data_IF_236148338834
#
_entry.id   IF_236148338834
#
_cell.length_a   1.000
_cell.length_b   1.000
_cell.length_c   1.000
_cell.angle_alpha   90.00
_cell.angle_beta   90.00
_cell.angle_gamma   90.00
#
_symmetry.space_group_name_H-M   'P 1'
#
loop_
_entity.id
_entity.type
_entity.pdbx_description
1 polymer ?
#
# COMPACT_ATOMS: atom_id res chain seq x y z
N UNK A 1 3.92 -27.48 2.40
CA UNK A 1 4.97 -25.97 1.93
C UNK A 1 3.97 -25.34 0.85
N UNK A 2 3.03 -25.66 -0.06
CA UNK A 2 2.34 -24.81 -1.34
C UNK A 2 1.61 -23.63 -0.04
N UNK A 3 1.21 -23.68 0.94
CA UNK A 3 0.13 -22.67 1.46
C UNK A 3 1.40 -21.18 1.77
N UNK A 4 2.12 -21.90 2.67
CA UNK A 4 3.41 -20.42 2.49
C UNK A 4 4.08 -20.17 2.23
N UNK A 5 4.19 -20.76 0.69
CA UNK A 5 4.46 -19.83 -0.45
C UNK A 5 3.62 -19.03 -0.78
N UNK A 6 2.42 -19.56 -1.10
CA UNK A 6 1.12 -18.74 -1.36
C UNK A 6 1.24 -17.43 -0.76
N UNK A 7 1.31 -17.91 0.37
CA UNK A 7 0.78 -16.46 1.38
C UNK A 7 2.17 -15.56 0.94
N UNK A 8 2.97 -15.85 1.29
CA UNK A 8 4.06 -14.94 0.96
C UNK A 8 4.24 -14.53 -0.34
N UNK A 9 3.90 -14.77 -1.57
CA UNK A 9 3.79 -14.45 -3.15
C UNK A 9 2.45 -13.52 -2.61
N UNK A 10 1.34 -13.30 -1.59
CA UNK A 10 0.51 -12.79 -1.59
C UNK A 10 0.96 -11.38 -0.71
N UNK A 11 1.51 -11.25 0.03
CA UNK A 11 2.00 -10.47 1.13
C UNK A 11 3.39 -9.70 0.13
N UNK A 12 4.09 -10.30 -0.34
CA UNK A 12 4.80 -9.99 -1.34
C UNK A 12 4.15 -8.76 -2.85
N UNK A 13 3.63 -9.64 -3.06
CA UNK A 13 2.53 -9.16 -3.71
C UNK A 13 1.80 -7.98 -3.27
N UNK A 14 1.19 -7.66 -2.41
CA UNK A 14 0.27 -6.53 -1.33
C UNK A 14 1.43 -5.44 -1.17
N UNK A 15 2.98 -6.10 -0.89
CA UNK A 15 3.71 -4.74 -0.45
C UNK A 15 3.92 -4.01 -1.49
N UNK A 16 4.39 -4.55 -3.22
CA UNK A 16 4.68 -4.35 -4.16
C UNK A 16 4.10 -3.28 -4.80
N UNK A 17 2.75 -3.50 -4.76
CA UNK A 17 1.64 -2.48 -4.76
C UNK A 17 1.56 -1.29 -4.38
N UNK A 18 1.33 -1.56 -2.66
CA UNK A 18 1.94 -0.58 -1.88
C UNK A 18 3.09 0.48 -2.27
N UNK A 19 4.16 -0.27 -2.27
CA UNK A 19 5.67 1.02 -2.99
C UNK A 19 5.29 1.54 -4.23
N UNK A 20 4.81 0.78 -5.30
CA UNK A 20 4.86 1.11 -6.64
C UNK A 20 3.55 2.17 -6.58
N UNK A 21 2.61 2.13 -6.06
CA UNK A 21 1.41 3.60 -5.71
C UNK A 21 2.01 4.47 -4.65
N UNK A 22 2.73 4.12 -4.05
CA UNK A 22 3.32 5.36 -3.18
C UNK A 22 4.06 5.94 -3.61
N UNK A 23 5.29 5.35 -4.68
CA UNK A 23 6.00 6.12 -5.51
C UNK A 23 5.29 6.64 -6.98
N UNK A 24 4.12 6.34 -7.13
CA UNK A 24 3.56 7.34 -8.19
C UNK A 24 3.05 9.05 -7.43
N UNK A 25 2.40 8.74 -6.18
CA UNK A 25 1.95 9.59 -5.39
C UNK A 25 3.09 10.90 -5.25
N UNK A 26 4.20 9.83 -4.94
CA UNK A 26 5.02 10.66 -4.39
C UNK A 26 5.62 11.68 -5.68
N UNK A 27 5.92 10.94 -6.94
CA UNK A 27 6.10 11.57 -8.01
C UNK A 27 5.24 12.60 -8.73
N UNK A 28 3.76 12.38 -8.79
CA UNK A 28 2.67 13.36 -8.59
C UNK A 28 2.90 14.28 -8.04
N UNK A 29 2.92 14.54 -6.86
CA UNK A 29 3.23 15.60 -5.72
C UNK A 29 3.89 16.40 -6.36
N UNK A 30 5.29 15.51 -6.32
CA UNK A 30 6.28 16.67 -6.61
C UNK A 30 6.30 17.07 -7.90
N UNK A 31 5.85 16.46 -8.61
CA UNK A 31 5.28 17.14 -9.64
C UNK A 31 4.64 18.53 -9.95
N UNK A 32 3.46 18.31 -9.95
CA UNK A 32 2.34 18.95 -9.46
C UNK A 32 2.58 19.93 -8.53
N UNK A 33 3.00 20.18 -7.17
CA UNK A 33 2.58 21.03 -6.16
C UNK A 33 3.93 21.56 -5.80
N UNK A 34 5.37 20.92 -6.21
CA UNK A 34 6.48 21.59 -6.34
C UNK A 34 6.84 21.13 -4.46
N UNK A 35 6.11 20.48 -3.86
CA UNK A 35 6.34 19.98 -2.62
C UNK A 35 7.80 19.52 -2.27
N UNK A 36 8.46 19.31 -0.45
CA UNK A 36 9.59 18.90 -0.30
C UNK A 36 9.19 17.82 -0.06
N UNK A 37 10.24 16.50 0.11
CA UNK A 37 10.49 15.33 0.22
C UNK A 37 9.99 14.81 1.52
N UNK A 38 10.46 15.85 2.46
CA UNK A 38 9.28 15.50 4.18
C UNK A 38 7.65 16.05 3.88
N UNK A 39 7.22 16.86 3.00
CA UNK A 39 5.93 17.54 2.76
C UNK A 39 5.14 16.32 1.92
N UNK A 40 5.47 15.70 1.19
CA UNK A 40 5.18 14.91 0.31
C UNK A 40 5.08 13.22 0.92
N UNK A 41 5.70 12.89 1.82
CA UNK A 41 5.83 11.91 2.49
C UNK A 41 4.90 11.79 3.95
N UNK A 42 4.57 13.19 4.53
CA UNK A 42 3.47 13.18 5.28
C UNK A 42 2.03 13.41 4.69
N UNK A 43 2.36 13.83 3.24
CA UNK A 43 0.57 13.43 2.74
C UNK A 43 0.32 12.05 2.24
N UNK A 44 1.72 11.56 1.77
CA UNK A 44 1.53 10.16 1.45
C UNK A 44 0.97 9.00 2.53
N UNK A 45 1.68 9.12 3.87
CA UNK A 45 1.06 8.61 5.05
C UNK A 45 -0.20 8.63 5.31
N UNK A 46 -0.76 10.07 5.37
CA UNK A 46 -1.97 10.47 5.76
C UNK A 46 -2.86 10.07 4.53
N UNK A 47 -2.90 10.22 3.28
CA UNK A 47 -3.75 9.70 2.15
C UNK A 47 -3.53 7.88 2.44
N UNK A 48 -2.37 7.37 2.06
CA UNK A 48 -2.23 6.07 1.93
C UNK A 48 -2.82 4.93 3.47
N UNK A 49 -2.17 5.36 4.21
CA UNK A 49 -2.48 4.69 5.29
C UNK A 49 -4.20 4.51 5.42
N UNK A 50 -4.99 5.78 5.31
CA UNK A 50 -6.68 5.92 5.18
C UNK A 50 -6.81 5.07 4.35
N UNK A 51 -6.89 5.47 3.00
CA UNK A 51 -7.03 4.56 1.97
C UNK A 51 -6.86 3.02 1.68
N UNK A 52 -5.73 2.53 1.63
CA UNK A 52 -5.10 1.32 2.58
C UNK A 52 -5.92 0.77 2.83
N UNK A 53 -6.50 1.15 4.04
CA UNK A 53 -6.93 0.95 5.45
C UNK A 53 -8.39 0.32 4.20
N UNK A 54 -8.71 1.43 3.96
CA UNK A 54 -10.33 1.41 3.59
C UNK A 54 -10.26 0.35 1.94
N UNK A 55 -9.45 -0.01 1.54
CA UNK A 55 -8.94 -0.89 0.41
C UNK A 55 -9.25 -2.51 1.32
N UNK A 56 -8.18 -2.55 2.02
CA UNK A 56 -8.12 -4.23 2.87
C UNK A 56 -9.58 -4.05 3.63
N UNK A 57 -10.33 -2.81 4.03
CA UNK A 57 -11.85 -3.28 4.64
C UNK A 57 -12.78 -3.73 3.81
N UNK A 58 -12.55 -3.60 2.20
CA UNK A 58 -13.22 -3.38 1.10
C UNK A 58 -12.86 -5.18 0.73
N UNK A 59 -11.60 -5.61 1.18
CA UNK A 59 -11.59 -6.94 0.62
C UNK A 59 -10.87 -7.94 1.77
N UNK A 60 -12.30 -8.03 2.60
CA UNK A 60 -12.13 -9.02 3.99
C UNK A 60 -11.36 -10.58 3.47
N UNK A 61 -11.76 -11.55 2.32
CA UNK A 61 -11.07 -12.23 1.70
C UNK A 61 -9.42 -12.23 1.80
N UNK A 62 -8.67 -10.80 1.55
CA UNK A 62 -7.69 -10.60 1.22
C UNK A 62 -6.95 -11.00 2.79
N UNK A 63 -7.47 -10.34 3.76
CA UNK A 63 -7.31 -10.43 4.96
C UNK A 63 -7.26 -11.47 5.95
N UNK A 64 -8.34 -12.62 5.20
CA UNK A 64 -8.22 -14.07 5.75
C UNK A 64 -7.37 -15.08 4.79
N UNK A 65 -7.32 -14.45 3.90
CA UNK A 65 -5.45 -14.91 3.74
C UNK A 65 -4.99 -14.88 3.69
N UNK A 66 -4.37 -13.64 4.37
CA UNK A 66 -3.05 -13.06 5.06
C UNK A 66 -3.15 -13.68 6.55
N UNK A 67 -4.26 -14.60 7.25
CA UNK A 67 -4.38 -14.80 8.74
C UNK A 67 -4.81 -13.94 9.86
N UNK A 68 -5.20 -12.85 9.49
CA UNK A 68 -5.48 -12.03 10.49
C UNK A 68 -7.36 -11.90 10.66
N UNK A 69 -7.81 -13.31 10.64
CA UNK A 69 -9.03 -13.67 11.18
C UNK A 69 -9.33 -15.29 12.21
#
# INVERSE_FOLDING_TARGET
MTRHYLINTLVNWRESIRKSEIQKAYNAMKYMWGMTKTETLKMIHLYYDTGYKWYEYKHPKLRELLGEW
#
